data_IF_071780980473
#
_entry.id   IF_071780980473
#
_cell.length_a   1.000
_cell.length_b   1.000
_cell.length_c   1.000
_cell.angle_alpha   90.00
_cell.angle_beta   90.00
_cell.angle_gamma   90.00
#
_symmetry.space_group_name_H-M   'P 1'
#
loop_
_entity.id
_entity.type
_entity.pdbx_description
1 polymer ?
#
# COMPACT_ATOMS: atom_id res chain seq x y z
N UNK A 1 4.81 0.05 16.01
CA UNK A 1 6.17 -0.01 15.46
C UNK A 1 6.97 -0.82 15.62
N UNK A 2 7.93 -0.74 14.18
CA UNK A 2 8.55 -1.64 13.98
C UNK A 2 9.85 -0.95 13.82
N UNK A 3 10.92 -1.63 14.14
CA UNK A 3 12.34 -1.19 14.01
C UNK A 3 13.41 -2.14 13.26
N UNK A 4 13.66 -1.85 12.05
CA UNK A 4 15.26 -2.32 11.38
C UNK A 4 16.18 -1.31 11.86
N UNK A 5 17.02 -2.78 12.54
CA UNK A 5 18.40 -2.18 13.20
C UNK A 5 19.70 -3.18 13.01
N UNK A 6 19.70 -3.57 11.93
CA UNK A 6 20.99 -4.40 11.21
C UNK A 6 20.66 -5.76 11.44
N UNK A 7 18.93 -6.28 12.27
CA UNK A 7 19.33 -7.06 12.58
C UNK A 7 18.87 -8.01 12.04
N UNK A 8 18.68 -9.70 11.58
CA UNK A 8 18.20 -10.22 10.34
C UNK A 8 16.49 -10.64 10.31
N UNK A 9 15.94 -10.37 11.53
CA UNK A 9 14.52 -10.35 11.59
C UNK A 9 14.14 -9.10 12.33
N UNK A 10 14.52 -7.93 12.55
CA UNK A 10 14.49 -6.49 13.21
C UNK A 10 13.85 -6.62 14.26
N UNK A 11 13.63 -5.49 15.06
CA UNK A 11 12.66 -5.73 16.72
C UNK A 11 11.75 -5.18 16.32
N UNK A 12 10.72 -5.55 17.30
CA UNK A 12 9.20 -4.79 17.90
C UNK A 12 9.51 -3.98 18.84
N UNK A 13 9.30 -2.62 18.49
CA UNK A 13 9.29 -1.37 19.35
C UNK A 13 8.52 -1.04 20.00
N UNK A 14 8.26 -0.19 21.19
CA UNK A 14 7.22 0.16 22.05
C UNK A 14 5.89 0.42 21.37
N UNK A 15 4.78 -0.33 21.60
CA UNK A 15 3.37 0.23 21.11
C UNK A 15 2.90 0.77 22.22
N UNK A 16 2.48 1.96 21.85
CA UNK A 16 1.92 3.28 22.82
C UNK A 16 0.65 3.08 22.75
N UNK A 17 -0.25 3.16 24.09
CA UNK A 17 -1.77 3.38 23.75
C UNK A 17 -2.88 2.29 23.34
N UNK A 18 -4.29 2.82 23.01
CA UNK A 18 -4.95 1.47 22.74
C UNK A 18 -5.37 1.26 21.13
N UNK A 19 -5.85 -0.07 20.95
CA UNK A 19 -6.08 -0.23 19.51
C UNK A 19 -7.52 -0.32 19.49
N UNK A 20 -8.00 -0.43 20.74
CA UNK A 20 -9.69 -0.37 21.03
C UNK A 20 -9.63 0.31 22.94
N UNK A 21 -10.18 1.71 22.89
CA UNK A 21 -9.87 1.96 23.94
C UNK A 21 -11.53 2.07 24.81
N UNK A 22 -12.20 1.43 24.33
CA UNK A 22 -13.78 1.06 25.64
C UNK A 22 -13.19 -0.40 25.66
N UNK A 23 -13.07 -1.24 24.86
CA UNK A 23 -12.36 -2.95 24.87
C UNK A 23 -11.17 -2.53 26.21
N UNK A 24 -10.31 -1.51 26.13
CA UNK A 24 -9.16 -1.84 27.06
C UNK A 24 -8.38 -2.69 26.56
N UNK A 25 -8.37 -2.47 25.12
CA UNK A 25 -7.49 -3.43 24.43
C UNK A 25 -5.68 -2.54 24.19
N UNK A 26 -4.76 -2.87 24.19
CA UNK A 26 -3.79 -1.54 23.90
C UNK A 26 -3.25 -2.58 22.61
N UNK A 27 -2.33 -1.54 22.07
CA UNK A 27 -1.58 -1.50 21.10
C UNK A 27 -0.87 -2.67 20.88
N UNK A 28 -0.08 -3.06 22.42
CA UNK A 28 1.18 -4.23 22.37
C UNK A 28 0.16 -5.64 22.72
N UNK A 29 -1.12 -5.38 21.74
CA UNK A 29 -1.99 -7.15 22.20
C UNK A 29 -1.81 -7.89 20.89
N UNK A 30 -1.27 -8.96 20.58
CA UNK A 30 -0.53 -9.83 19.67
C UNK A 30 -1.98 -10.06 18.46
N UNK A 31 -2.85 -9.85 19.04
CA UNK A 31 -4.19 -10.44 18.01
C UNK A 31 -4.70 -8.68 17.52
N UNK A 32 -4.32 -7.72 17.32
CA UNK A 32 -4.48 -6.57 16.94
C UNK A 32 -3.63 -6.36 15.43
N UNK A 33 -4.62 -5.87 14.26
CA UNK A 33 -4.60 -5.71 13.41
C UNK A 33 -4.87 -4.45 12.85
N UNK A 34 -4.14 -3.85 12.01
CA UNK A 34 -4.65 -2.28 11.39
C UNK A 34 -4.71 -2.68 10.05
N UNK A 35 -5.58 -1.54 9.60
CA UNK A 35 -5.90 -1.25 8.00
C UNK A 35 -4.60 -0.79 7.20
N UNK A 36 -3.91 -1.49 6.33
CA UNK A 36 -2.80 -1.18 5.83
C UNK A 36 -2.76 0.38 5.26
N UNK A 37 -4.32 0.75 4.49
CA UNK A 37 -4.26 1.47 3.53
C UNK A 37 -3.30 1.67 2.69
N UNK A 38 -2.71 2.56 1.95
CA UNK A 38 -1.92 2.26 0.75
C UNK A 38 -0.96 1.41 0.64
N UNK A 39 -0.44 0.98 1.91
CA UNK A 39 1.00 0.15 2.14
C UNK A 39 0.76 -1.11 1.25
N UNK A 40 -1.01 -1.66 0.86
CA UNK A 40 -0.95 -2.48 -0.16
C UNK A 40 -0.91 -2.45 -1.55
N UNK A 41 -0.86 -0.95 -1.75
CA UNK A 41 -0.36 -0.79 -3.11
C UNK A 41 1.53 -1.42 -3.64
N UNK A 42 2.13 -1.62 -2.87
CA UNK A 42 3.61 -2.55 -3.30
C UNK A 42 3.16 -3.70 -3.48
N UNK A 43 2.27 -4.28 -2.65
CA UNK A 43 1.84 -5.70 -2.77
C UNK A 43 1.15 -6.26 -4.15
N UNK A 44 0.63 -4.88 -4.69
CA UNK A 44 -0.12 -5.14 -5.47
C UNK A 44 0.46 -4.88 -7.29
N UNK A 45 1.61 -4.06 -6.79
CA UNK A 45 2.76 -3.61 -7.83
C UNK A 45 3.14 -5.11 -7.64
N UNK A 46 3.94 -5.88 -6.64
CA UNK A 46 4.81 -7.00 -6.66
C UNK A 46 3.96 -8.19 -7.64
N UNK A 47 2.55 -8.24 -7.32
CA UNK A 47 2.16 -9.18 -8.07
C UNK A 47 1.58 -9.07 -9.49
N UNK A 48 1.74 -7.66 -10.12
CA UNK A 48 1.68 -7.29 -11.50
C UNK A 48 3.45 -7.47 -12.15
N UNK A 49 4.16 -7.31 -11.50
CA UNK A 49 5.16 -7.93 -11.71
C UNK A 49 6.11 -9.30 -11.75
N UNK A 50 5.09 -10.18 -11.03
CA UNK A 50 5.21 -11.76 -11.27
C UNK A 50 4.68 -11.86 -12.37
N UNK A 51 2.99 -11.22 -12.81
CA UNK A 51 2.92 -11.62 -14.45
C UNK A 51 3.30 -11.28 -15.25
N UNK A 52 4.20 -10.07 -15.15
CA UNK A 52 5.25 -9.54 -16.24
C UNK A 52 6.55 -10.65 -16.45
N UNK A 53 7.05 -11.84 -15.28
CA UNK A 53 7.54 -12.56 -15.64
C UNK A 53 7.09 -13.71 -15.76
N UNK A 54 6.18 -14.23 -15.69
CA UNK A 54 5.40 -15.50 -15.78
C UNK A 54 4.96 -15.31 -17.00
N UNK A 55 4.21 -14.49 -17.90
CA UNK A 55 3.49 -14.38 -18.90
C UNK A 55 4.79 -14.45 -19.96
N UNK A 56 5.98 -13.90 -19.86
CA UNK A 56 6.92 -12.94 -20.36
C UNK A 56 7.58 -14.20 -22.04
N UNK A 57 6.96 -15.78 -21.81
CA UNK A 57 7.06 -16.49 -23.14
C UNK A 57 5.79 -17.08 -23.70
N UNK A 58 4.49 -15.91 -23.17
CA UNK A 58 3.39 -16.19 -23.75
C UNK A 58 3.18 -15.94 -25.08
N UNK A 59 2.23 -16.43 -26.04
CA UNK A 59 1.84 -15.81 -27.40
C UNK A 59 1.48 -14.62 -26.93
N UNK A 60 0.75 -13.44 -25.90
CA UNK A 60 0.59 -12.13 -25.62
C UNK A 60 0.90 -12.32 -23.94
N UNK A 61 2.10 -11.48 -24.04
CA UNK A 61 2.60 -11.28 -22.71
C UNK A 61 2.02 -9.89 -21.87
N UNK A 62 1.99 -9.99 -20.53
CA UNK A 62 2.12 -8.74 -20.13
C UNK A 62 3.09 -7.85 -19.84
N UNK A 63 3.10 -7.07 -20.29
CA UNK A 63 4.39 -6.35 -19.94
C UNK A 63 4.34 -4.25 -19.82
N UNK A 64 4.95 -3.81 -19.21
CA UNK A 64 4.97 -2.31 -18.22
C UNK A 64 4.09 -1.94 -19.93
N UNK A 65 4.70 -1.31 -21.34
CA UNK A 65 3.95 -1.19 -22.29
C UNK A 65 2.40 -1.97 -22.51
N UNK A 66 1.79 -2.67 -21.99
CA UNK A 66 0.40 -3.71 -22.54
C UNK A 66 -0.52 -2.30 -22.32
N UNK A 67 -1.66 -2.31 -23.01
CA UNK A 67 -2.28 -0.89 -23.64
C UNK A 67 -3.94 -1.62 -22.74
N UNK A 68 -4.66 -0.68 -21.14
CA UNK A 68 -5.57 -1.16 -20.93
C UNK A 68 -6.31 -1.19 -21.25
N UNK A 69 -6.91 -1.11 -22.93
CA UNK A 69 -8.06 -1.72 -24.11
C UNK A 69 -7.68 -3.46 -24.36
N UNK A 70 -6.57 -3.74 -23.85
CA UNK A 70 -6.66 -5.08 -23.74
C UNK A 70 -7.77 -5.74 -22.30
N UNK A 71 -7.67 -5.31 -21.33
CA UNK A 71 -8.67 -5.75 -20.30
C UNK A 71 -10.17 -4.77 -20.30
N UNK A 72 -9.69 -3.71 -20.56
CA UNK A 72 -10.85 -2.80 -20.38
C UNK A 72 -11.35 -1.50 -21.80
N UNK A 73 -11.78 -2.52 -22.44
CA UNK A 73 -12.19 -2.06 -24.22
C UNK A 73 -12.81 -1.01 -24.04
N UNK A 74 -13.60 -0.96 -22.86
CA UNK A 74 -14.71 0.14 -23.02
C UNK A 74 -14.32 1.45 -22.26
N UNK A 75 -12.85 1.37 -21.48
CA UNK A 75 -13.14 2.60 -20.64
C UNK A 75 -12.26 3.84 -21.70
N UNK A 76 -12.90 4.62 -21.50
CA UNK A 76 -12.37 5.77 -21.79
C UNK A 76 -10.95 6.10 -22.11
N UNK A 77 -9.72 6.39 -23.24
CA UNK A 77 -8.68 5.87 -23.80
C UNK A 77 -8.01 5.10 -23.29
N UNK A 78 -8.57 3.96 -23.01
CA UNK A 78 -7.90 2.97 -22.76
C UNK A 78 -6.60 2.48 -23.31
N UNK A 79 -6.66 2.74 -25.02
CA UNK A 79 -5.76 2.48 -25.44
C UNK A 79 -4.39 3.60 -25.83
N UNK A 80 -4.54 4.37 -24.68
CA UNK A 80 -3.13 5.16 -24.51
C UNK A 80 -2.84 5.35 -23.77
N UNK A 81 -3.18 4.68 -22.78
CA UNK A 81 -2.55 3.88 -21.10
C UNK A 81 -2.38 2.77 -20.88
N UNK A 82 -1.04 2.59 -20.43
CA UNK A 82 -0.34 1.46 -20.12
C UNK A 82 0.15 1.37 -18.68
N UNK A 83 -0.24 -0.52 -18.41
CA UNK A 83 0.31 -0.72 -17.11
C UNK A 83 1.16 -0.12 -16.59
N UNK A 84 2.38 0.51 -16.83
CA UNK A 84 3.23 1.15 -16.32
C UNK A 84 2.42 2.66 -16.14
N UNK A 85 1.70 2.73 -16.81
CA UNK A 85 1.04 4.30 -16.27
C UNK A 85 0.26 4.04 -14.74
N UNK A 86 -0.15 3.00 -14.82
CA UNK A 86 -0.78 2.65 -13.60
C UNK A 86 0.12 2.56 -12.51
N UNK A 87 0.90 1.66 -12.94
CA UNK A 87 2.30 1.26 -11.48
C UNK A 87 2.97 2.32 -10.99
N UNK A 88 2.69 3.71 -12.10
CA UNK A 88 3.92 4.90 -11.89
C UNK A 88 2.97 5.98 -11.06
N UNK A 89 1.75 6.05 -10.81
CA UNK A 89 0.34 6.93 -10.79
C UNK A 89 0.81 8.11 -11.98
N UNK A 90 1.00 7.87 -13.37
CA UNK A 90 1.60 8.76 -14.33
C UNK A 90 -0.12 8.39 -15.50
N UNK A 91 -1.53 7.23 -15.17
CA UNK A 91 -2.50 7.47 -16.24
C UNK A 91 -2.94 8.55 -16.73
N UNK A 92 -3.06 9.54 -15.99
CA UNK A 92 -3.93 10.74 -16.34
C UNK A 92 -5.29 10.44 -15.93
N UNK A 93 -5.57 9.32 -14.88
CA UNK A 93 -7.03 9.28 -14.45
C UNK A 93 -7.12 10.22 -13.44
N UNK A 94 -8.71 10.71 -13.60
CA UNK A 94 -8.93 12.30 -12.56
C UNK A 94 -9.39 11.49 -11.31
N UNK A 95 -9.27 11.98 -10.25
CA UNK A 95 -9.34 11.30 -8.71
C UNK A 95 -11.18 10.90 -9.34
N UNK A 96 -11.70 10.41 -8.73
CA UNK A 96 -12.74 9.57 -9.21
C UNK A 96 -13.51 9.62 -7.15
N UNK A 97 -12.84 10.21 -6.62
CA UNK A 97 -12.87 10.28 -4.77
C UNK A 97 -13.62 9.14 -4.26
N UNK A 98 -12.31 7.91 -4.49
CA UNK A 98 -12.67 6.87 -4.34
C UNK A 98 -12.64 6.39 -2.54
N UNK A 99 -11.89 6.97 -2.09
CA UNK A 99 -11.72 7.28 -0.72
C UNK A 99 -13.18 8.10 -0.06
N UNK A 100 -13.88 8.58 -0.44
CA UNK A 100 -15.38 9.00 -0.25
C UNK A 100 -16.61 8.47 -0.94
N UNK A 101 -15.94 6.97 -1.05
CA UNK A 101 -17.26 5.84 -1.32
C UNK A 101 -18.42 5.33 0.21
N UNK A 102 -19.29 5.76 -0.15
CA UNK A 102 -20.41 5.83 0.60
C UNK A 102 -21.45 4.66 -0.06
N UNK A 103 -21.80 4.13 -1.00
CA UNK A 103 -22.56 3.44 -1.89
C UNK A 103 -22.63 2.09 -1.06
N UNK A 104 -23.61 1.23 -1.63
CA UNK A 104 -23.26 -0.26 -0.94
C UNK A 104 -22.20 -0.94 -1.16
N UNK A 105 -21.82 -2.00 -0.31
CA UNK A 105 -21.25 -3.06 -0.36
C UNK A 105 -20.43 -3.68 -1.48
N UNK A 106 -19.33 -3.91 -2.36
CA UNK A 106 -19.14 -3.84 -3.69
C UNK A 106 -18.46 -5.54 -3.53
N UNK A 107 -18.56 -6.13 -4.72
CA UNK A 107 -18.16 -7.71 -5.30
C UNK A 107 -16.66 -6.60 -5.57
N UNK A 108 -15.71 -7.62 -5.56
CA UNK A 108 -14.49 -7.29 -6.58
C UNK A 108 -14.61 -6.97 -8.25
N UNK A 109 -15.64 -7.52 -8.89
CA UNK A 109 -15.69 -6.85 -10.02
C UNK A 109 -16.38 -5.94 -9.80
N UNK A 110 -17.15 -5.61 -9.13
CA UNK A 110 -18.32 -4.31 -9.00
C UNK A 110 -17.48 -3.48 -8.77
N UNK A 111 -16.69 -3.33 -8.06
CA UNK A 111 -15.70 -2.33 -7.65
C UNK A 111 -14.65 -2.02 -8.70
N UNK A 112 -14.23 -3.06 -9.43
CA UNK A 112 -13.93 -2.55 -10.91
C UNK A 112 -14.76 -1.80 -12.10
N UNK A 113 -15.19 -2.15 -11.98
CA UNK A 113 -16.70 -1.71 -13.08
C UNK A 113 -17.33 -0.56 -12.45
N UNK A 114 -17.68 -0.74 -11.48
CA UNK A 114 -17.52 1.55 -10.52
C UNK A 114 -16.41 2.00 -11.09
N UNK A 115 -15.44 1.70 -11.02
CA UNK A 115 -14.18 2.67 -11.17
C UNK A 115 -13.66 3.14 -12.46
N UNK A 116 -14.54 2.06 -13.67
CA UNK A 116 -14.05 2.21 -15.06
C UNK A 116 -15.46 3.30 -15.05
N UNK A 117 -16.58 3.58 -14.97
CA UNK A 117 -17.72 4.05 -14.75
C UNK A 117 -17.66 5.10 -14.33
N UNK A 118 -16.87 5.43 -13.46
CA UNK A 118 -16.28 6.73 -12.61
C UNK A 118 -15.52 7.48 -13.63
N UNK A 119 -14.35 6.94 -14.15
CA UNK A 119 -13.18 7.53 -15.25
C UNK A 119 -13.57 7.55 -16.13
N UNK A 120 -15.26 6.91 -16.78
CA UNK A 120 -15.55 7.36 -18.17
C UNK A 120 -16.57 8.89 -18.13
N UNK A 121 -17.01 8.92 -16.62
CA UNK A 121 -17.44 10.03 -16.43
C UNK A 121 -16.69 11.15 -16.16
N UNK A 122 -15.80 11.06 -14.99
CA UNK A 122 -14.70 11.68 -14.73
C UNK A 122 -13.61 12.82 -15.91
N UNK A 123 -13.59 12.06 -16.98
CA UNK A 123 -12.49 11.47 -17.48
C UNK A 123 -11.15 11.25 -17.48
N UNK A 124 -10.37 12.24 -18.30
CA UNK A 124 -8.81 11.88 -17.96
C UNK A 124 -7.97 13.47 -18.09
N UNK A 125 -6.66 14.04 -17.64
CA UNK A 125 -6.14 14.69 -17.63
C UNK A 125 -5.13 14.10 -18.65
N UNK A 126 -3.95 15.20 -18.76
CA UNK A 126 -2.66 14.63 -19.64
C UNK A 126 -1.93 13.54 -19.15
N UNK A 127 -1.63 12.21 -19.45
CA UNK A 127 -0.99 11.19 -19.09
C UNK A 127 0.61 11.38 -18.70
N UNK A 128 1.66 10.89 -18.33
CA UNK A 128 2.79 11.17 -17.75
C UNK A 128 3.37 12.05 -17.00
N UNK A 129 1.83 12.93 -16.18
CA UNK A 129 2.16 13.91 -15.32
C UNK A 129 2.33 12.69 -13.58
N UNK A 130 2.84 12.39 -12.92
CA UNK A 130 1.94 12.36 -11.72
C UNK A 130 0.73 12.39 -11.18
N UNK A 131 0.31 11.97 -10.67
CA UNK A 131 -1.02 12.23 -10.40
C UNK A 131 -1.53 11.02 -9.17
N UNK A 132 -1.33 11.31 -8.12
CA UNK A 132 -1.76 9.69 -7.47
C UNK A 132 -3.37 9.98 -6.77
N UNK A 133 -3.74 8.17 -7.50
CA UNK A 133 -4.96 8.31 -7.37
C UNK A 133 -5.17 6.29 -7.37
N UNK A 134 -6.26 6.44 -6.32
CA UNK A 134 -6.58 4.94 -6.01
C UNK A 134 -7.02 4.01 -7.37
N UNK A 135 -7.39 4.62 -8.12
CA UNK A 135 -8.57 3.90 -9.38
C UNK A 135 -7.23 3.09 -10.19
N UNK A 136 -5.83 3.57 -10.02
CA UNK A 136 -4.70 3.02 -10.71
C UNK A 136 -4.68 1.42 -10.19
N UNK A 137 -5.12 1.64 -8.81
CA UNK A 137 -4.22 0.41 -8.19
C UNK A 137 -5.82 -0.78 -8.49
N UNK A 138 -6.76 -0.33 -8.60
CA UNK A 138 -8.07 -0.70 -8.64
C UNK A 138 -7.67 -1.55 -9.61
N UNK A 139 -7.38 -0.84 -10.59
CA UNK A 139 -7.54 -1.41 -12.42
C UNK A 139 -6.65 -2.82 -12.52
N UNK A 140 -5.36 -2.15 -11.79
CA UNK A 140 -4.40 -3.39 -11.74
C UNK A 140 -5.04 -4.54 -10.90
N UNK A 141 -5.74 -4.55 -9.71
CA UNK A 141 -6.23 -5.36 -9.27
C UNK A 141 -7.37 -6.42 -10.35
N UNK A 142 -7.95 -5.20 -10.92
CA UNK A 142 -8.55 -6.29 -11.95
C UNK A 142 -7.73 -6.61 -13.00
N UNK A 143 -6.68 -6.20 -13.62
CA UNK A 143 -5.74 -7.00 -14.40
C UNK A 143 -5.24 -8.32 -13.91
N UNK A 144 -4.57 -8.57 -12.85
CA UNK A 144 -4.23 -9.31 -12.00
C UNK A 144 -5.67 -10.46 -12.16
N UNK A 145 -6.50 -10.11 -11.82
CA UNK A 145 -7.94 -10.79 -11.69
C UNK A 145 -8.00 -11.86 -13.30
N UNK A 146 -7.90 -10.75 -14.76
CA UNK A 146 -8.31 -11.28 -15.65
C UNK A 146 -6.97 -11.78 -16.15
N UNK A 147 -6.23 -11.92 -16.06
CA UNK A 147 -4.67 -12.54 -16.34
C UNK A 147 -4.55 -14.28 -15.83
N UNK A 148 -5.11 -14.04 -14.38
CA UNK A 148 -4.89 -15.07 -13.10
C UNK A 148 -5.78 -15.88 -13.48
N UNK A 149 -7.65 -15.59 -13.81
CA UNK A 149 -8.83 -16.28 -13.73
C UNK A 149 -9.39 -16.63 -12.39
N UNK A 150 -8.47 -16.24 -11.21
CA UNK A 150 -8.62 -15.76 -10.05
C UNK A 150 -9.02 -14.64 -9.21
N UNK A 151 -9.67 -14.48 -8.36
CA UNK A 151 -10.26 -13.55 -7.64
C UNK A 151 -8.65 -12.57 -7.22
N UNK A 152 -8.92 -11.45 -7.24
CA UNK A 152 -7.52 -10.47 -6.43
C UNK A 152 -7.43 -11.48 -4.81
N UNK A 153 -8.29 -11.93 -4.44
CA UNK A 153 -8.06 -12.07 -2.91
C UNK A 153 -7.14 -13.71 -2.84
N UNK A 154 -7.76 -14.49 -3.73
CA UNK A 154 -6.97 -15.61 -3.79
C UNK A 154 -5.42 -15.73 -4.65
N UNK A 155 -5.55 -14.73 -5.53
CA UNK A 155 -4.01 -14.70 -5.81
C UNK A 155 -2.95 -13.33 -4.65
N UNK A 156 -3.50 -12.67 -4.18
CA UNK A 156 -3.20 -12.23 -2.91
C UNK A 156 -2.57 -12.43 -1.76
N UNK A 157 -3.31 -13.79 -1.25
CA UNK A 157 -3.46 -15.08 -0.49
C UNK A 157 -2.22 -16.32 -1.21
N UNK A 158 -2.47 -16.39 -2.49
CA UNK A 158 -1.31 -17.73 -2.96
C UNK A 158 0.00 -16.72 -2.95
N UNK A 159 -0.09 -15.71 -3.31
CA UNK A 159 1.12 -15.08 -4.06
C UNK A 159 2.09 -14.01 -3.28
N UNK A 160 1.11 -13.75 -1.95
CA UNK A 160 1.83 -13.06 -1.27
C UNK A 160 1.74 -13.78 0.87
N UNK A 161 1.26 -14.08 0.72
CA UNK A 161 0.69 -13.95 2.43
C UNK A 161 1.17 -15.42 2.67
N UNK A 162 0.49 -16.49 1.41
CA UNK A 162 1.17 -17.65 2.12
C UNK A 162 2.38 -18.16 1.85
N UNK A 163 2.74 -17.23 1.09
CA UNK A 163 5.08 -17.37 0.20
C UNK A 163 5.47 -16.64 1.03
N UNK A 164 4.79 -16.27 2.27
CA UNK A 164 6.04 -15.48 3.46
C UNK A 164 5.55 -15.50 4.50
N UNK A 165 4.51 -16.64 4.98
CA UNK A 165 3.63 -16.85 6.49
C UNK A 165 3.47 -15.62 6.92
N UNK A 166 2.55 -14.90 6.49
CA UNK A 166 2.05 -13.39 7.03
C UNK A 166 0.44 -13.79 7.49
N UNK A 167 1.09 -14.65 9.06
CA UNK A 167 0.20 -14.84 9.58
C UNK A 167 -1.77 -13.98 10.34
N UNK A 168 -0.60 -12.73 10.69
CA UNK A 168 -1.51 -11.76 10.55
C UNK A 168 -1.98 -10.17 10.08
N UNK A 169 -2.07 -11.00 8.64
CA UNK A 169 -2.29 -10.23 6.68
C UNK A 169 -3.64 -10.93 6.23
N UNK A 170 -4.81 -10.24 6.06
CA UNK A 170 -6.03 -10.62 5.68
C UNK A 170 -6.44 -9.98 4.85
N UNK A 171 -7.97 -9.96 3.83
CA UNK A 171 -8.13 -9.05 3.25
C UNK A 171 -9.25 -8.60 4.32
N UNK A 172 -10.22 -7.56 3.53
CA UNK A 172 -10.26 -6.70 4.84
C UNK A 172 -11.90 -7.64 5.01
N UNK A 173 -12.37 -8.57 4.68
CA UNK A 173 -13.67 -8.96 4.93
C UNK A 173 -13.07 -10.76 5.32
N UNK A 174 -11.97 -11.03 5.47
CA UNK A 174 -11.45 -12.68 6.06
C UNK A 174 -10.68 -12.51 7.21
N UNK A 175 -10.77 -11.09 7.95
CA UNK A 175 -9.79 -11.15 9.23
C UNK A 175 -10.84 -11.84 10.28
N UNK A 176 -9.91 -13.01 10.65
CA UNK A 176 -10.77 -13.79 11.78
C UNK A 176 -11.56 -13.32 12.84
N UNK A 177 -12.31 -13.50 13.62
CA UNK A 177 -12.51 -12.80 14.70
C UNK A 177 -11.97 -12.91 15.90
N UNK A 178 -11.12 -14.05 15.72
CA UNK A 178 -10.03 -13.77 17.07
C UNK A 178 -9.21 -12.44 17.30
N UNK A 179 -9.13 -12.51 15.75
CA UNK A 179 -8.56 -10.72 15.72
C UNK A 179 -8.74 -9.48 16.25
N UNK A 180 -8.48 -8.65 16.48
CA UNK A 180 -9.05 -7.21 16.46
C UNK A 180 -8.40 -6.36 15.87
N UNK A 181 -9.70 -5.94 14.91
CA UNK A 181 -9.49 -4.45 14.17
C UNK A 181 -9.02 -3.62 15.20
N UNK A 182 -8.07 -2.86 14.65
CA UNK A 182 -7.74 -1.50 15.62
C UNK A 182 -8.66 -0.15 14.98
N UNK A 183 -9.24 0.63 16.08
CA UNK A 183 -10.34 1.79 15.86
C UNK A 183 -9.30 2.89 15.79
N UNK A 184 -9.33 3.47 15.29
CA UNK A 184 -8.90 4.39 15.00
C UNK A 184 -9.97 5.68 16.12
N UNK A 185 -9.19 6.73 16.03
CA UNK A 185 -9.54 7.81 17.06
C UNK A 185 -9.52 9.13 16.85
N UNK A 186 -10.04 10.44 16.88
CA UNK A 186 -9.85 11.43 16.77
C UNK A 186 -9.02 11.96 17.60
N UNK A 187 -7.59 12.36 17.09
CA UNK A 187 -6.87 13.35 18.82
C UNK A 187 -7.50 14.99 18.24
N UNK A 188 -8.35 15.47 19.43
CA UNK A 188 -8.74 17.06 19.41
C UNK A 188 -7.72 17.24 21.26
N UNK A 189 -7.04 18.53 21.43
CA UNK A 189 -6.63 18.94 22.24
C UNK A 189 -7.07 18.46 23.43
N UNK A 190 -6.31 17.76 23.90
CA UNK A 190 -6.71 17.24 25.33
C UNK A 190 -7.54 15.78 25.43
N UNK A 191 -8.48 15.92 24.42
CA UNK A 191 -9.56 14.83 24.28
C UNK A 191 -9.30 13.53 23.44
N UNK A 192 -8.35 12.59 24.21
CA UNK A 192 -8.35 11.33 23.26
C UNK A 192 -8.91 10.43 23.73
N UNK A 193 -9.31 9.42 22.40
CA UNK A 193 -10.37 8.27 22.19
C UNK A 193 -12.09 8.87 22.57
N UNK A 194 -12.15 10.14 22.49
CA UNK A 194 -13.34 10.08 22.69
C UNK A 194 -14.18 9.97 21.13
N UNK A 195 -13.58 9.98 20.09
CA UNK A 195 -14.46 9.44 18.95
C UNK A 195 -13.77 8.32 18.00
N UNK A 196 -14.63 7.44 18.05
CA UNK A 196 -13.89 6.25 17.46
C UNK A 196 -14.45 6.02 16.00
N UNK A 197 -13.69 5.74 15.11
CA UNK A 197 -13.77 5.27 13.76
C UNK A 197 -13.32 4.12 13.07
N UNK A 198 -13.90 3.49 12.42
CA UNK A 198 -13.49 1.94 11.99
C UNK A 198 -13.77 2.18 10.65
N UNK A 199 -13.18 1.82 9.63
CA UNK A 199 -13.50 1.72 7.86
C UNK A 199 -14.53 1.17 7.91
N UNK A 200 -15.62 1.76 6.61
CA UNK A 200 -16.37 1.35 6.70
C UNK A 200 -16.27 0.41 5.61
N UNK A 201 -16.91 -0.68 5.48
CA UNK A 201 -16.92 -1.55 4.68
C UNK A 201 -17.23 -1.59 3.35
N UNK A 202 -17.85 -0.76 3.03
CA UNK A 202 -18.40 -0.30 1.63
C UNK A 202 -17.15 0.71 0.76
N UNK A 203 -16.63 1.07 1.94
CA UNK A 203 -15.04 1.58 1.61
C UNK A 203 -14.19 1.14 1.07
N UNK A 204 -14.01 -0.19 2.57
CA UNK A 204 -12.69 -1.03 1.80
C UNK A 204 -13.25 -2.45 0.69
N UNK A 205 -14.28 -2.08 0.24
CA UNK A 205 -14.77 -3.24 -0.80
C UNK A 205 -14.43 -2.30 -1.87
N UNK A 206 -14.53 -1.09 -2.13
CA UNK A 206 -14.58 -0.12 -3.24
C UNK A 206 -13.11 0.10 -3.55
N UNK A 207 -11.95 0.17 -2.51
CA UNK A 207 -10.71 0.62 -2.81
C UNK A 207 -9.61 -0.65 -2.87
N UNK A 208 -10.77 -1.83 -3.91
CA UNK A 208 -9.76 -3.48 -3.89
C UNK A 208 -8.48 -3.18 -4.25
N UNK A 209 -7.35 -3.74 -3.90
CA UNK A 209 -5.99 -3.89 -4.07
C UNK A 209 -5.04 -2.48 -4.11
N UNK A 210 -5.67 -1.45 -3.78
CA UNK A 210 -5.36 -0.12 -2.99
C UNK A 210 -5.37 -0.09 -1.94
N UNK A 211 -5.90 -0.23 -0.80
CA UNK A 211 -6.30 -0.51 0.39
C UNK A 211 -6.90 -0.64 1.65
N UNK A 212 -7.33 -1.99 1.24
CA UNK A 212 -8.50 -3.25 1.91
C UNK A 212 -7.95 -4.02 2.19
N UNK A 213 -6.96 -4.49 2.61
CA UNK A 213 -6.02 -5.52 4.10
C UNK A 213 -5.87 -4.95 5.16
N UNK A 214 -6.00 -6.03 6.19
CA UNK A 214 -5.62 -5.73 7.08
C UNK A 214 -4.22 -6.59 7.91
N UNK A 215 -3.13 -5.91 8.05
CA UNK A 215 -1.54 -6.13 8.60
C UNK A 215 -1.10 -5.91 9.65
N UNK A 216 0.22 -6.27 9.84
CA UNK A 216 0.66 -5.97 11.64
C UNK A 216 2.11 -5.14 11.08
N UNK A 217 2.74 -4.18 11.46
CA UNK A 217 4.29 -4.02 11.45
C UNK A 217 4.97 -4.80 11.06
N UNK A 218 5.06 -6.25 11.23
CA UNK A 218 5.93 -7.14 11.69
C UNK A 218 5.61 -8.12 10.58
N UNK A 219 4.35 -8.05 9.93
CA UNK A 219 3.94 -8.73 8.98
C UNK A 219 4.60 -8.10 7.34
N UNK A 220 4.65 -6.41 7.78
CA UNK A 220 4.54 -5.55 6.36
C UNK A 220 6.19 -5.38 6.20
N UNK A 221 6.91 -5.84 7.43
CA UNK A 221 8.60 -5.91 7.21
C UNK A 221 8.89 -7.32 6.65
N UNK A 222 8.06 -8.80 6.99
CA UNK A 222 8.29 -9.85 6.36
C UNK A 222 7.92 -9.50 5.08
N UNK A 223 7.24 -9.10 4.31
CA UNK A 223 6.69 -8.47 3.25
C UNK A 223 7.82 -7.71 2.52
N UNK A 224 8.10 -6.60 3.13
CA UNK A 224 9.30 -6.22 2.75
C UNK A 224 10.89 -6.55 1.97
N UNK A 225 10.51 -7.49 3.29
CA UNK A 225 12.12 -8.39 3.42
C UNK A 225 11.77 -9.23 2.10
N UNK A 226 10.66 -10.14 2.02
CA UNK A 226 10.24 -10.85 0.86
C UNK A 226 10.31 -10.39 -0.67
N UNK A 227 10.51 -9.20 -0.74
CA UNK A 227 10.66 -8.69 -2.30
C UNK A 227 12.03 -8.78 -2.25
N UNK A 228 13.12 -8.51 -1.44
CA UNK A 228 14.43 -8.48 -1.68
C UNK A 228 14.91 -9.97 -1.67
N UNK A 229 14.73 -10.98 -1.16
CA UNK A 229 15.43 -11.85 -0.62
C UNK A 229 15.30 -13.04 -1.62
N UNK A 230 14.46 -12.86 -3.22
CA UNK A 230 14.07 -14.08 -4.04
C UNK A 230 12.57 -14.46 -3.59
N UNK A 231 11.77 -14.12 -2.25
CA UNK A 231 10.73 -15.28 -2.20
C UNK A 231 9.23 -14.90 -2.55
N UNK A 232 9.34 -13.13 -2.91
CA UNK A 232 8.32 -13.16 -4.15
C UNK A 232 8.29 -12.69 -5.13
N UNK A 233 9.50 -11.59 -5.35
CA UNK A 233 10.03 -11.18 -6.66
C UNK A 233 12.08 -11.67 -6.58
N UNK A 234 12.08 -12.56 -7.78
CA UNK A 234 13.92 -12.19 -7.73
C UNK A 234 14.51 -10.99 -8.03
N UNK A 235 15.92 -10.73 -8.00
CA UNK A 235 16.33 -9.11 -7.61
C UNK A 235 16.37 -8.43 -9.14
N UNK A 236 15.99 -9.29 -10.33
CA UNK A 236 15.69 -8.03 -11.60
C UNK A 236 14.50 -7.96 -11.25
N UNK A 237 13.60 -8.77 -10.54
CA UNK A 237 12.22 -8.47 -11.15
C UNK A 237 12.21 -7.28 -9.84
N UNK A 238 13.13 -6.96 -8.95
CA UNK A 238 12.63 -6.40 -7.42
C UNK A 238 13.06 -4.87 -7.75
N UNK A 239 13.90 -5.06 -8.69
CA UNK A 239 14.86 -4.02 -9.48
C UNK A 239 13.74 -3.18 -10.62
N UNK A 240 13.11 -3.88 -11.63
CA UNK A 240 12.26 -3.37 -12.42
C UNK A 240 11.10 -2.71 -11.47
N UNK A 241 10.58 -3.49 -10.11
CA UNK A 241 9.41 -2.81 -9.86
C UNK A 241 9.69 -1.19 -9.20
N UNK A 242 11.11 -1.25 -8.68
CA UNK A 242 11.74 0.18 -7.98
C UNK A 242 11.99 0.88 -9.12
N UNK A 243 11.91 0.72 -10.56
CA UNK A 243 12.95 1.58 -11.31
C UNK A 243 11.61 2.11 -12.71
N UNK A 244 10.23 1.51 -12.33
CA UNK A 244 9.46 2.15 -13.47
C UNK A 244 10.22 3.50 -13.94
N UNK A 245 10.39 4.13 -14.79
CA UNK A 245 10.59 5.28 -15.17
C UNK A 245 9.22 6.33 -15.51
N UNK A 246 9.04 7.35 -14.20
CA UNK A 246 8.41 8.25 -14.89
C UNK A 246 8.98 9.61 -14.97
N UNK A 247 8.08 10.61 -16.04
CA UNK A 247 9.07 11.74 -16.23
C UNK A 247 9.15 12.73 -15.42
N UNK A 248 9.02 12.73 -14.09
CA UNK A 248 8.85 14.20 -13.04
C UNK A 248 8.75 12.83 -11.59
N UNK A 249 9.06 11.77 -11.63
CA UNK A 249 8.19 11.12 -10.11
C UNK A 249 9.88 9.46 -9.66
N UNK A 250 9.85 9.81 -8.14
CA UNK A 250 10.49 8.67 -7.70
C UNK A 250 9.40 7.63 -7.11
N UNK A 251 8.32 7.60 -7.71
CA UNK A 251 7.17 6.56 -7.43
C UNK A 251 7.22 5.40 -8.62
N UNK A 252 7.51 3.91 -7.62
CA UNK A 252 7.48 3.10 -8.61
C UNK A 252 6.77 1.70 -8.05
N UNK A 253 6.00 1.46 -8.74
CA UNK A 253 5.15 -0.34 -8.03
C UNK A 253 4.74 -0.03 -6.49
N UNK A 254 4.04 1.19 -6.17
CA UNK A 254 3.62 1.28 -4.65
C UNK A 254 4.35 2.27 -4.30
N UNK A 255 6.58 2.34 -4.28
CA UNK A 255 7.18 2.48 -3.47
C UNK A 255 7.62 4.03 -3.74
N UNK A 256 7.58 5.15 -3.23
CA UNK A 256 8.64 6.34 -3.25
C UNK A 256 9.89 5.82 -3.01
N UNK A 257 10.68 5.62 -3.93
CA UNK A 257 12.51 5.92 -3.96
C UNK A 257 13.51 6.94 -3.57
N UNK A 258 13.71 7.56 -2.86
CA UNK A 258 14.48 9.15 -2.95
C UNK A 258 15.63 8.57 -2.16
N UNK A 259 16.64 9.67 -3.09
CA UNK A 259 17.94 9.76 -2.33
C UNK A 259 18.55 10.44 -0.78
N UNK A 260 19.24 9.58 -0.12
CA UNK A 260 19.26 9.73 1.55
C UNK A 260 20.53 10.00 1.59
N UNK A 261 20.75 11.12 2.16
CA UNK A 261 22.11 12.11 2.10
C UNK A 261 23.15 11.02 3.18
N UNK A 262 22.48 10.59 4.15
CA UNK A 262 22.96 9.98 5.17
C UNK A 262 22.75 8.44 5.26
N UNK A 263 24.05 8.04 3.99
CA UNK A 263 24.33 5.96 4.34
C UNK A 263 24.04 5.71 2.77
N UNK A 264 23.65 4.33 2.76
CA UNK A 264 23.66 3.61 1.97
C UNK A 264 22.64 4.29 0.78
N UNK A 265 22.51 5.40 0.30
CA UNK A 265 22.69 6.33 -1.00
C UNK A 265 20.90 6.34 -1.37
N UNK A 266 20.22 5.06 -0.72
CA UNK A 266 18.42 5.41 -1.16
C UNK A 266 17.72 4.67 -0.02
N UNK A 267 16.39 5.26 0.19
CA UNK A 267 15.10 4.96 1.02
C UNK A 267 14.24 4.50 0.27
N UNK A 268 14.07 3.89 0.44
CA UNK A 268 12.50 3.26 0.33
C UNK A 268 11.12 3.58 1.56
N UNK A 269 10.25 4.47 0.75
CA UNK A 269 8.87 5.30 1.61
C UNK A 269 7.67 4.55 0.90
N UNK A 270 6.85 4.30 1.79
CA UNK A 270 5.29 4.11 1.97
C UNK A 270 4.22 4.41 2.92
N UNK A 271 3.70 5.14 1.99
CA UNK A 271 2.67 5.96 3.26
C UNK A 271 1.27 5.43 3.00
N UNK A 272 0.61 4.89 3.57
CA UNK A 272 -0.81 4.71 3.86
C UNK A 272 -1.79 5.50 4.97
N UNK A 273 -2.52 6.14 4.39
CA UNK A 273 -4.19 7.05 5.15
C UNK A 273 -5.42 6.58 4.87
N UNK A 274 -6.21 6.38 5.72
CA UNK A 274 -7.89 6.66 5.46
C UNK A 274 -7.97 7.98 6.47
N UNK A 275 -7.95 8.86 5.54
CA UNK A 275 -7.90 10.58 6.36
C UNK A 275 -9.24 10.42 7.47
N UNK A 276 -10.89 10.07 6.59
CA UNK A 276 -11.83 10.23 7.55
C UNK A 276 -11.72 9.40 8.26
N UNK A 277 -10.33 8.10 8.44
CA UNK A 277 -10.61 7.51 9.98
C UNK A 277 -9.65 7.61 10.45
N UNK A 278 -8.82 8.40 10.18
CA UNK A 278 -7.94 8.74 11.08
C UNK A 278 -6.06 7.83 11.40
N UNK A 279 -6.46 7.10 10.40
CA UNK A 279 -5.41 6.12 10.22
C UNK A 279 -4.10 6.52 9.45
N UNK A 280 -2.65 6.60 9.72
CA UNK A 280 -1.70 6.84 9.42
C UNK A 280 -0.64 5.70 9.15
N UNK A 281 -0.38 5.58 8.16
CA UNK A 281 1.07 4.56 8.18
C UNK A 281 2.12 4.83 7.59
N UNK A 282 3.22 4.40 8.22
CA UNK A 282 4.40 4.76 7.24
C UNK A 282 5.72 3.76 7.32
N UNK A 283 5.99 3.73 6.07
CA UNK A 283 7.60 3.16 5.84
C UNK A 283 8.26 3.65 5.54
N UNK A 284 9.80 3.77 5.98
CA UNK A 284 10.74 3.95 5.97
C UNK A 284 11.82 3.46 6.15
N UNK A 285 12.51 2.84 5.27
CA UNK A 285 13.71 1.69 5.41
C UNK A 285 15.01 1.83 3.82
N UNK A 286 15.86 1.99 4.71
CA UNK A 286 17.11 1.61 3.64
C UNK A 286 16.99 0.70 2.54
N UNK A 287 17.47 1.03 1.24
CA UNK A 287 17.71 -0.39 0.32
C UNK A 287 17.51 -1.52 0.46
N UNK A 288 18.22 -1.74 1.39
CA UNK A 288 18.28 -3.12 1.97
C UNK A 288 17.60 -3.75 3.35
N UNK A 289 16.84 -2.91 3.56
CA UNK A 289 15.75 -3.49 4.93
C UNK A 289 17.22 -3.26 5.47
N UNK A 290 17.74 -3.03 6.04
CA UNK A 290 18.66 -3.16 7.18
C UNK A 290 18.60 -2.44 8.42
N UNK A 291 18.14 -0.72 8.23
CA UNK A 291 17.60 0.00 8.60
C UNK A 291 16.52 0.81 8.61
N UNK A 292 15.77 1.37 9.46
CA UNK A 292 14.22 2.17 9.11
C UNK A 292 13.24 1.74 10.35
N UNK A 293 12.31 2.20 9.81
CA UNK A 293 10.82 1.77 10.49
C UNK A 293 9.62 1.81 9.59
N UNK A 294 8.87 0.84 10.47
CA UNK A 294 7.66 0.45 10.16
C UNK A 294 6.50 0.84 11.25
N UNK A 295 5.53 1.95 11.19
CA UNK A 295 4.67 2.62 11.90
C UNK A 295 3.21 2.45 11.49
N UNK A 296 2.62 1.93 12.05
CA UNK A 296 0.84 1.91 12.17
C UNK A 296 0.57 2.67 13.21
N UNK A 297 -0.01 3.86 12.92
CA UNK A 297 -0.93 4.55 13.79
C UNK A 297 -2.65 4.30 13.71
N UNK A 298 -3.23 4.35 14.95
CA UNK A 298 -4.66 4.69 14.78
C UNK A 298 -5.09 5.67 15.53
N UNK A 299 -4.57 6.73 15.54
CA UNK A 299 -4.62 8.39 16.13
C UNK A 299 -3.78 9.49 15.21
N UNK A 300 -4.22 10.15 14.94
CA UNK A 300 -3.69 11.44 14.41
C UNK A 300 -4.16 12.54 14.83
N UNK A 301 -3.60 13.46 14.23
CA UNK A 301 -3.96 15.27 14.70
C UNK A 301 -5.11 15.49 13.03
N UNK A 302 -6.05 15.90 13.18
CA UNK A 302 -6.77 15.84 12.15
C UNK A 302 -6.76 17.44 11.65
N UNK A 303 -6.40 18.29 12.69
CA UNK A 303 -6.20 19.42 12.18
C UNK A 303 -5.25 19.97 10.81
N UNK A 304 -4.66 18.98 10.78
CA UNK A 304 -3.17 19.24 9.66
C UNK A 304 -3.75 18.05 8.89
N UNK A 305 -4.04 18.17 7.41
CA UNK A 305 -3.71 17.23 6.44
C UNK A 305 -2.36 17.12 5.76
N UNK A 306 -1.59 17.61 6.64
CA UNK A 306 0.19 17.59 6.31
C UNK A 306 0.69 16.10 7.12
N UNK A 307 -0.40 15.45 7.65
CA UNK A 307 0.08 14.32 8.43
C UNK A 307 1.28 14.00 8.33
N UNK A 308 1.41 13.53 6.72
CA UNK A 308 2.86 12.93 6.45
C UNK A 308 3.71 13.80 6.92
N UNK A 309 4.15 15.22 7.03
CA UNK A 309 5.36 15.45 7.33
C UNK A 309 6.06 15.41 8.29
N UNK A 310 4.81 15.54 9.86
CA UNK A 310 5.51 14.95 10.84
C UNK A 310 5.98 14.35 10.95
N UNK A 311 5.19 12.99 10.64
CA UNK A 311 5.33 11.51 10.36
C UNK A 311 6.74 11.27 9.94
N UNK A 312 6.60 12.08 8.58
CA UNK A 312 7.97 11.49 7.33
C UNK A 312 9.48 12.48 8.45
N UNK A 313 9.39 13.13 8.95
CA UNK A 313 10.13 13.98 10.56
C UNK A 313 10.67 12.80 11.05
N UNK A 314 9.26 12.62 11.97
CA UNK A 314 9.93 11.33 12.60
C UNK A 314 10.39 10.67 12.57
N UNK A 315 10.22 9.77 11.30
CA UNK A 315 10.82 8.76 10.37
C UNK A 315 12.30 8.89 10.36
N UNK A 316 12.55 9.77 9.58
CA UNK A 316 13.89 10.37 9.11
C UNK A 316 14.86 10.54 10.23
N UNK A 317 14.38 11.16 11.37
CA UNK A 317 15.04 11.51 12.78
C UNK A 317 15.27 10.46 13.13
N UNK A 318 14.46 9.25 13.48
CA UNK A 318 14.56 7.77 13.93
C UNK A 318 16.01 7.06 12.75
N UNK A 319 15.45 7.00 11.59
CA UNK A 319 16.21 6.39 10.81
C UNK A 319 17.78 7.47 10.72
N UNK A 320 17.96 8.05 10.96
CA UNK A 320 19.15 9.04 11.50
C UNK A 320 20.30 8.72 12.23
N UNK A 321 19.45 8.49 13.61
CA UNK A 321 19.82 8.10 14.69
C UNK A 321 19.70 5.92 15.07
N UNK A 322 19.65 5.68 13.62
CA UNK A 322 19.82 4.29 13.66
C UNK A 322 21.12 4.05 12.45
N UNK A 323 21.90 4.92 12.26
CA UNK A 323 23.04 5.31 11.60
C UNK A 323 24.21 5.95 12.11
N UNK A 324 24.65 5.41 13.02
CA UNK A 324 26.14 5.88 13.82
C UNK A 324 26.89 6.57 12.91
N UNK A 325 27.23 6.35 11.49
CA UNK A 325 28.04 7.25 10.70
C UNK A 325 27.54 8.47 10.28
N UNK A 326 26.96 9.10 10.62
CA UNK A 326 26.46 10.75 10.41
C UNK A 326 27.28 11.57 10.97
N UNK A 327 27.67 11.33 12.21
CA UNK A 327 28.56 11.95 13.06
C UNK A 327 29.74 11.99 13.08
N UNK A 328 30.65 11.49 12.26
CA UNK A 328 31.95 11.37 12.08
C UNK A 328 32.14 12.42 10.64
#
# INVERSE_FOLDING_TARGET
>A
MFVARDYADGRKADNIGYANFHMKILNSNQEVVYPSASLQKVMTGAMIVQLINETSHSKDPVTQNSLLSRWYPNMKKANQITVGNLMTQTSGIIDTKSESYSGKVLSESAAIEATVHRINHNGLASKGIFRYNNDNYILLAGIIRKVTGKSYAQNFESRIVRRLGLDSTYMWNTVPGKRVKAVSYLYSAGKNYKHAKEPKNNLLSYILGAGNIYTTPEDYYKFQQGLQNGKILNASDYHYLTNLKTKNGTYSGGLYIQSYKHGDGTIKMVYGSLNADNYGNWVELTSGNKKGIIMFLNQTDVVDHSVESPIKSAGLKILDQLNPNIFR
#
